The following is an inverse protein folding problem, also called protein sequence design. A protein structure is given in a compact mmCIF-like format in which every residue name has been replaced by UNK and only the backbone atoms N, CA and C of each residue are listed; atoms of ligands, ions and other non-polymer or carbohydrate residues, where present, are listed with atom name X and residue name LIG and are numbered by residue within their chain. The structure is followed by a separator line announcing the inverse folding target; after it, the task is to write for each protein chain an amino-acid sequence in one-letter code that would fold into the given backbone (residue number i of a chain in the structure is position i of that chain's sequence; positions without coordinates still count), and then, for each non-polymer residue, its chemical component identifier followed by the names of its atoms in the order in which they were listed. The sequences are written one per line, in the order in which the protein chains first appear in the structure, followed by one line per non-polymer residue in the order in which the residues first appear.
data_IF_381666202411
#
_entry.id   IF_381666202411
#
_cell.length_a   1.000
_cell.length_b   1.000
_cell.length_c   1.000
_cell.angle_alpha   90.00
_cell.angle_beta   90.00
_cell.angle_gamma   90.00
#
_symmetry.space_group_name_H-M   'P 1'
#
loop_
_entity.id
_entity.type
_entity.pdbx_description
1 polymer ?
#
# COMPACT_ATOMS: atom_id res chain seq x y z
N UNK A 1 -17.47 -37.95 23.82
CA UNK A 1 -17.64 -36.54 23.24
C UNK A 1 -16.44 -35.79 23.09
N UNK A 2 -16.31 -36.43 21.34
CA UNK A 2 -15.39 -35.66 21.09
C UNK A 2 -14.45 -33.80 21.25
N UNK A 3 -13.81 -33.70 21.60
CA UNK A 3 -13.04 -32.63 21.80
C UNK A 3 -12.32 -32.30 20.24
N UNK A 4 -13.48 -31.27 19.39
CA UNK A 4 -12.85 -30.36 18.03
C UNK A 4 -11.84 -29.87 18.83
N UNK A 5 -10.80 -30.01 18.01
CA UNK A 5 -9.53 -28.75 18.00
C UNK A 5 -9.52 -27.35 17.85
N UNK A 6 -9.93 -26.60 18.90
CA UNK A 6 -9.81 -25.33 18.64
C UNK A 6 -9.49 -24.48 16.99
N UNK A 7 -9.69 -24.68 16.43
CA UNK A 7 -9.13 -24.04 14.50
C UNK A 7 -9.21 -22.85 15.29
N UNK A 8 -7.68 -22.30 15.28
CA UNK A 8 -7.44 -20.75 15.19
C UNK A 8 -7.57 -20.21 13.79
N UNK A 9 -8.16 -19.65 13.56
CA UNK A 9 -8.33 -19.07 12.07
C UNK A 9 -7.11 -18.19 11.70
N UNK A 10 -6.38 -18.61 10.87
CA UNK A 10 -5.35 -18.37 10.39
C UNK A 10 -5.20 -17.48 9.48
N UNK A 11 -4.73 -16.13 10.12
CA UNK A 11 -4.92 -14.96 9.57
C UNK A 11 -3.46 -14.65 8.54
N UNK A 12 -3.70 -14.10 7.68
CA UNK A 12 -2.64 -13.75 6.56
C UNK A 12 -2.07 -12.13 6.39
N UNK A 13 -1.10 -11.89 6.62
CA UNK A 13 -0.57 -10.75 7.00
C UNK A 13 0.45 -10.41 5.30
N UNK A 14 -0.07 -9.61 4.26
CA UNK A 14 1.12 -9.86 3.08
C UNK A 14 1.52 -8.06 2.59
N UNK A 15 3.18 -8.60 2.85
CA UNK A 15 3.89 -7.02 2.70
C UNK A 15 4.34 -7.35 1.76
N UNK A 16 4.37 -5.90 0.66
CA UNK A 16 4.90 -5.54 -0.80
C UNK A 16 4.71 -4.42 -0.45
N UNK A 17 6.73 -4.12 -0.90
CA UNK A 17 7.32 -2.53 -1.44
C UNK A 17 6.36 -1.87 -2.11
N UNK A 18 5.51 -2.76 -2.97
CA UNK A 18 4.54 -2.66 -4.55
C UNK A 18 3.46 -2.61 -4.34
N UNK A 19 2.60 -2.48 -5.13
CA UNK A 19 1.14 -3.21 -5.08
C UNK A 19 0.13 -2.73 -6.49
N UNK A 20 0.21 -2.94 -7.40
CA UNK A 20 -0.78 -2.42 -7.94
C UNK A 20 -2.35 -2.94 -8.12
N UNK A 21 -2.85 -1.60 -8.02
CA UNK A 21 -3.96 -1.60 -7.42
C UNK A 21 -5.33 -1.43 -8.86
N UNK A 22 -5.03 0.13 -9.15
CA UNK A 22 -5.40 0.87 -10.24
C UNK A 22 -4.15 1.68 -11.15
N UNK A 23 -4.80 1.44 -12.36
CA UNK A 23 -3.36 2.22 -13.11
C UNK A 23 -3.37 3.60 -12.63
N UNK A 24 -4.35 4.26 -12.02
CA UNK A 24 -4.05 5.80 -12.02
C UNK A 24 -3.32 5.95 -10.86
N UNK A 25 -3.21 4.93 -9.32
CA UNK A 25 -2.80 4.69 -8.57
C UNK A 25 -0.89 4.14 -8.58
N UNK A 26 -0.21 5.57 -8.46
CA UNK A 26 1.31 4.88 -8.55
C UNK A 26 1.89 4.64 -7.51
N UNK A 27 1.28 3.19 -7.30
CA UNK A 27 1.70 2.31 -6.03
C UNK A 27 2.19 1.56 -6.34
N UNK A 28 2.93 1.37 -7.81
CA UNK A 28 4.10 0.11 -8.29
C UNK A 28 4.68 0.75 -9.34
N UNK A 29 5.93 -0.17 -9.79
CA UNK A 29 6.84 0.42 -10.71
C UNK A 29 6.53 -0.77 -11.71
N UNK A 30 6.37 -2.30 -11.51
CA UNK A 30 6.69 -2.83 -11.92
C UNK A 30 6.39 -4.33 -12.30
N UNK A 31 6.60 -5.44 -12.45
CA UNK A 31 6.60 -7.17 -12.04
C UNK A 31 5.97 -7.50 -10.82
N UNK A 32 6.51 -6.83 -9.58
CA UNK A 32 6.52 -6.79 -8.26
C UNK A 32 5.18 -6.64 -7.92
N UNK A 33 5.05 -5.37 -8.85
CA UNK A 33 3.39 -4.92 -7.88
C UNK A 33 2.35 -5.47 -8.72
N UNK A 34 2.21 -5.65 -9.75
CA UNK A 34 1.34 -6.39 -10.47
C UNK A 34 1.07 -7.70 -9.96
N UNK A 35 1.72 -8.93 -9.74
CA UNK A 35 2.27 -10.13 -8.80
C UNK A 35 1.42 -9.68 -7.55
N UNK A 36 1.76 -8.73 -6.84
CA UNK A 36 1.19 -8.46 -5.86
C UNK A 36 -0.20 -8.02 -5.54
N UNK A 37 -0.25 -7.08 -6.43
CA UNK A 37 -2.20 -7.16 -7.41
C UNK A 37 -2.83 -8.23 -7.49
N UNK A 38 -2.49 -8.85 -8.38
CA UNK A 38 -3.28 -9.90 -8.72
C UNK A 38 -3.28 -10.87 -7.76
N UNK A 39 -2.31 -11.55 -6.73
CA UNK A 39 -2.10 -12.33 -5.52
C UNK A 39 -3.18 -11.68 -4.74
N UNK A 40 -3.35 -10.52 -4.35
CA UNK A 40 -4.75 -9.50 -3.21
C UNK A 40 -5.87 -10.07 -3.96
N UNK A 41 -6.19 -9.82 -5.32
CA UNK A 41 -7.42 -10.15 -6.14
C UNK A 41 -7.93 -11.48 -5.83
N UNK A 42 -6.75 -12.71 -6.04
CA UNK A 42 -6.96 -13.91 -5.92
C UNK A 42 -7.46 -14.41 -4.63
N UNK A 43 -6.73 -13.50 -3.69
CA UNK A 43 -7.02 -13.62 -2.34
C UNK A 43 -8.29 -13.57 -2.11
N UNK A 44 -9.29 -12.12 -2.51
CA UNK A 44 -10.28 -11.85 -2.28
C UNK A 44 -11.54 -12.37 -3.03
N UNK A 45 -10.91 -13.12 -4.18
CA UNK A 45 -11.96 -13.75 -4.86
C UNK A 45 -12.36 -15.18 -4.18
N UNK A 46 -10.88 -15.91 -3.43
CA UNK A 46 -11.38 -16.73 -2.66
C UNK A 46 -11.79 -16.60 -1.34
N UNK A 47 -11.85 -15.87 -0.73
CA UNK A 47 -12.49 -15.55 0.02
C UNK A 47 -11.41 -15.53 1.70
N UNK A 48 -10.29 -15.46 1.18
CA UNK A 48 -9.03 -15.48 2.29
C UNK A 48 -8.89 -14.67 3.20
N UNK A 49 -8.92 -14.82 4.59
CA UNK A 49 -8.61 -13.93 5.83
C UNK A 49 -7.23 -13.24 5.37
N UNK A 50 -6.95 -12.11 4.75
CA UNK A 50 -6.07 -11.49 4.15
C UNK A 50 -5.84 -10.15 4.45
N UNK A 51 -5.11 -9.70 5.01
CA UNK A 51 -5.11 -7.93 4.80
C UNK A 51 -3.68 -7.70 4.01
N UNK A 52 -2.93 -7.00 3.07
CA UNK A 52 -2.37 -6.41 2.53
C UNK A 52 -1.31 -5.03 3.27
N UNK A 53 -0.25 -4.96 3.25
CA UNK A 53 0.20 -3.96 3.61
C UNK A 53 1.61 -3.19 2.90
N UNK A 54 1.55 -2.30 2.80
CA UNK A 54 2.96 -1.29 1.72
C UNK A 54 2.77 0.01 2.32
N UNK A 55 4.21 0.56 1.85
CA UNK A 55 4.07 2.03 2.08
C UNK A 55 3.43 2.88 1.27
N UNK A 56 3.15 3.95 1.16
CA UNK A 56 2.59 4.85 0.73
C UNK A 56 3.38 5.54 -0.08
N UNK A 57 3.86 5.81 -1.14
CA UNK A 57 4.63 6.75 -1.56
C UNK A 57 3.73 7.64 -2.53
N UNK A 58 3.96 9.26 -2.08
CA UNK A 58 3.69 9.89 -2.23
C UNK A 58 3.57 10.66 -3.89
N UNK A 59 5.33 10.63 -4.05
CA UNK A 59 5.40 11.08 -5.50
C UNK A 59 5.63 10.04 -6.56
N UNK A 60 4.85 8.76 -6.40
CA UNK A 60 4.77 7.78 -7.19
C UNK A 60 6.35 7.09 -7.62
N UNK A 61 5.95 6.37 -8.59
CA UNK A 61 7.41 5.89 -9.81
C UNK A 61 6.69 6.87 -10.86
N UNK A 62 8.00 7.38 -11.38
CA UNK A 62 8.06 9.13 -12.47
C UNK A 62 7.07 8.11 -13.28
N UNK A 63 6.46 9.37 -14.64
CA UNK A 63 5.88 9.54 -15.69
C UNK A 63 7.09 9.49 -16.26
N UNK A 64 7.19 8.58 -17.78
CA UNK A 64 8.45 8.61 -18.46
C UNK A 64 7.50 9.45 -19.64
N UNK A 65 7.85 10.66 -19.83
CA UNK A 65 8.10 11.00 -21.10
C UNK A 65 8.92 11.09 -22.07
N UNK A 66 8.92 10.80 -23.09
CA UNK A 66 9.75 10.06 -24.44
C UNK A 66 9.73 11.29 -25.62
N UNK A 67 10.86 12.33 -25.75
CA UNK A 67 10.82 13.67 -26.58
C UNK A 67 10.82 12.64 -28.00
N UNK A 68 10.68 13.88 -28.87
CA UNK A 68 10.84 13.38 -30.62
C UNK A 68 12.35 12.96 -30.97
N UNK A 69 13.57 13.54 -29.81
CA UNK A 69 14.78 13.46 -30.34
C UNK A 69 15.24 12.36 -29.40
N UNK A 70 14.33 11.42 -28.80
CA UNK A 70 14.32 10.06 -28.02
C UNK A 70 14.91 10.13 -26.66
N UNK A 71 14.85 11.57 -26.19
CA UNK A 71 15.06 12.13 -25.00
C UNK A 71 13.80 11.32 -23.94
N UNK A 72 14.29 11.18 -23.01
CA UNK A 72 13.62 10.12 -21.63
C UNK A 72 13.69 11.29 -20.54
N UNK A 73 12.75 11.87 -20.24
CA UNK A 73 12.60 12.46 -19.20
C UNK A 73 11.48 12.20 -17.68
N UNK A 74 11.49 12.32 -16.85
CA UNK A 74 11.38 11.47 -15.62
C UNK A 74 10.19 12.71 -14.85
N UNK A 75 9.12 12.74 -14.95
CA UNK A 75 8.52 13.96 -14.34
C UNK A 75 7.37 13.55 -12.84
N UNK A 76 7.10 13.79 -11.61
CA UNK A 76 6.81 13.11 -10.44
C UNK A 76 4.69 13.27 -11.25
N UNK A 77 4.26 11.83 -10.44
CA UNK A 77 3.30 12.01 -10.53
C UNK A 77 2.77 12.55 -9.10
N UNK A 78 2.16 13.74 -9.52
CA UNK A 78 1.23 14.28 -8.16
C UNK A 78 -0.07 13.71 -8.38
N UNK A 79 -0.69 12.89 -7.26
CA UNK A 79 -1.63 12.04 -7.28
C UNK A 79 -2.19 12.60 -6.04
N UNK A 80 -3.54 12.91 -5.73
CA UNK A 80 -4.34 12.93 -4.32
C UNK A 80 -4.59 11.88 -3.80
N UNK A 81 -4.17 11.64 -2.40
CA UNK A 81 -4.24 10.34 -2.04
C UNK A 81 -5.41 10.10 -1.84
N UNK A 82 -5.97 10.91 -1.20
CA UNK A 82 -7.90 11.04 -0.85
C UNK A 82 -8.86 10.61 -2.12
N UNK A 83 -7.98 10.70 -3.19
CA UNK A 83 -9.02 10.30 -4.24
C UNK A 83 -8.76 8.64 -4.63
N UNK A 84 -8.19 8.00 -3.75
CA UNK A 84 -8.39 6.13 -3.84
C UNK A 84 -8.38 5.87 -2.72
N UNK A 85 -8.04 6.90 -1.90
CA UNK A 85 -7.98 5.76 -0.66
C UNK A 85 -8.55 6.65 0.50
N UNK A 86 -9.27 5.88 1.53
CA UNK A 86 -9.50 6.53 2.96
C UNK A 86 -8.71 6.16 3.74
N UNK A 87 -8.33 7.26 4.39
CA UNK A 87 -7.41 7.71 5.77
C UNK A 87 -8.40 7.08 6.97
N UNK A 88 -7.24 6.27 7.88
CA UNK A 88 -7.90 5.01 8.80
C UNK A 88 -7.74 5.69 10.15
N UNK A 89 -8.12 6.06 11.29
CA UNK A 89 -7.70 6.73 12.79
C UNK A 89 -6.54 5.96 13.33
N UNK A 90 -6.47 4.79 13.01
CA UNK A 90 -5.19 3.88 13.56
C UNK A 90 -3.66 4.85 12.89
N UNK A 91 -2.78 4.91 14.12
CA UNK A 91 -1.60 5.03 14.28
C UNK A 91 -0.35 4.23 14.38
N UNK A 92 0.28 4.13 14.34
CA UNK A 92 1.34 3.34 14.39
C UNK A 92 2.88 4.05 14.44
N UNK A 93 4.07 3.38 15.49
CA UNK A 93 4.76 4.02 15.95
C UNK A 93 6.00 2.80 15.95
N UNK A 94 7.22 3.97 14.88
CA UNK A 94 8.11 2.61 14.72
C UNK A 94 9.89 3.43 15.45
N UNK A 95 10.08 2.61 16.20
CA UNK A 95 11.41 2.82 16.85
C UNK A 95 12.73 3.04 15.71
N UNK A 96 13.20 4.28 15.05
CA UNK A 96 14.10 4.02 14.48
C UNK A 96 15.25 4.71 14.62
N UNK A 97 16.42 4.23 14.84
CA UNK A 97 17.75 4.34 16.11
C UNK A 97 16.98 5.45 17.48
N UNK A 98 17.29 7.08 17.90
CA UNK A 98 17.07 7.39 18.98
C UNK A 98 15.61 8.09 18.40
N UNK A 99 14.86 7.64 17.81
CA UNK A 99 13.74 8.54 17.42
C UNK A 99 12.47 7.69 17.30
N UNK A 100 11.18 7.99 17.44
CA UNK A 100 9.98 7.53 16.86
C UNK A 100 9.52 8.56 15.78
N UNK A 101 9.07 7.41 15.10
CA UNK A 101 8.44 7.69 13.69
C UNK A 101 7.19 7.22 14.11
N UNK A 102 5.81 8.20 13.88
CA UNK A 102 4.56 8.22 13.95
C UNK A 102 3.69 7.93 12.29
N UNK A 103 3.14 6.81 12.25
CA UNK A 103 2.74 7.19 10.53
C UNK A 103 0.98 6.71 11.00
N UNK A 104 0.30 7.25 9.85
CA UNK A 104 -1.11 7.07 9.20
C UNK A 104 -1.02 5.84 8.27
N UNK A 105 -2.11 5.71 9.03
CA UNK A 105 -2.80 4.36 7.74
C UNK A 105 -3.79 5.06 6.49
N UNK A 106 -3.68 4.38 5.15
CA UNK A 106 -4.48 4.70 4.59
C UNK A 106 -5.27 3.18 3.89
N UNK A 107 -6.12 3.14 3.40
CA UNK A 107 -7.13 1.48 3.12
C UNK A 107 -7.73 2.01 1.67
N UNK A 108 -7.38 1.08 1.11
CA UNK A 108 -7.97 0.45 -0.29
C UNK A 108 -8.80 -1.12 0.34
N UNK A 109 -10.22 -0.91 -0.49
CA UNK A 109 -10.54 -2.53 -0.61
C UNK A 109 -10.56 -3.18 -1.89
N UNK A 110 -9.58 -4.16 -2.13
CA UNK A 110 -9.65 -4.78 -3.24
C UNK A 110 -11.10 -5.99 -3.47
N UNK A 111 -12.03 -5.36 -4.11
CA UNK A 111 -13.20 -6.67 -4.16
C UNK A 111 -13.19 -7.33 -5.13
N UNK A 112 -13.03 -8.62 -4.70
CA UNK A 112 -13.31 -9.94 -5.61
C UNK A 112 -14.58 -10.09 -5.96
N UNK A 113 -14.74 -11.04 -6.78
CA UNK A 113 -15.60 -11.35 -8.02
C UNK A 113 -17.43 -11.65 -7.34
N UNK A 114 -17.03 -12.09 -5.92
CA UNK A 114 -18.11 -12.56 -5.04
C UNK A 114 -18.30 -11.37 -3.88
N UNK A 115 -17.83 -10.01 -3.89
CA UNK A 115 -17.96 -9.21 -3.33
C UNK A 115 -17.30 -9.19 -1.75
N UNK A 116 -16.29 -9.98 -1.75
CA UNK A 116 -15.66 -10.12 -0.28
C UNK A 116 -14.50 -9.81 -0.60
N UNK A 117 -14.23 -8.69 0.39
CA UNK A 117 -12.67 -7.84 0.45
C UNK A 117 -11.53 -8.07 1.06
N UNK A 118 -10.66 -8.00 0.81
CA UNK A 118 -9.11 -7.82 1.23
C UNK A 118 -8.56 -6.01 1.21
N UNK A 119 -8.37 -6.27 2.64
CA UNK A 119 -8.28 -4.77 2.78
C UNK A 119 -6.82 -4.72 2.89
N UNK A 120 -6.06 -3.17 1.98
CA UNK A 120 -4.69 -2.66 1.96
C UNK A 120 -4.36 -1.80 2.10
N UNK A 121 -3.32 -2.07 3.30
CA UNK A 121 -2.96 -0.44 3.64
C UNK A 121 -1.87 -0.36 3.46
N UNK A 122 -1.83 0.94 3.20
CA UNK A 122 -0.85 2.06 3.08
C UNK A 122 -0.28 3.20 4.36
N UNK A 123 1.14 2.52 4.56
CA UNK A 123 1.88 3.44 5.70
C UNK A 123 2.60 4.79 5.37
N UNK A 124 1.69 5.59 6.03
CA UNK A 124 2.62 7.32 6.14
C UNK A 124 2.69 7.87 6.61
N UNK A 125 3.81 8.43 6.60
CA UNK A 125 4.94 8.77 7.54
C UNK A 125 5.13 10.78 7.26
N UNK A 126 3.93 11.20 6.54
CA UNK A 126 4.05 12.80 6.31
C UNK A 126 2.84 12.92 7.23
N UNK A 127 3.39 13.16 8.39
CA UNK A 127 2.56 13.97 9.96
C UNK A 127 3.71 15.13 10.43
N UNK A 128 2.71 16.21 10.95
CA UNK A 128 3.89 17.16 11.27
C UNK A 128 4.30 16.95 12.15
N UNK A 129 4.16 15.61 12.92
CA UNK A 129 4.41 15.30 14.52
C UNK A 129 6.36 14.88 14.05
N UNK A 130 6.09 14.40 12.94
CA UNK A 130 7.65 14.08 12.30
C UNK A 130 8.56 15.14 11.50
N UNK A 131 10.08 14.63 11.78
CA UNK A 131 10.85 15.47 11.33
C UNK A 131 10.45 15.43 9.59
N UNK A 132 11.35 16.60 9.16
CA UNK A 132 11.05 16.24 7.59
C UNK A 132 11.61 15.40 7.12
N UNK A 133 13.28 15.28 7.46
CA UNK A 133 13.76 14.33 6.68
C UNK A 133 12.92 12.92 7.10
N UNK A 134 11.97 12.43 7.98
CA UNK A 134 11.18 11.48 8.48
C UNK A 134 10.06 11.29 7.65
N UNK A 135 9.59 12.43 7.53
CA UNK A 135 7.97 12.75 6.23
C UNK A 135 8.40 11.74 4.66
N UNK A 136 9.67 12.25 4.57
CA UNK A 136 10.03 12.28 3.03
C UNK A 136 10.83 10.37 3.17
N UNK A 137 10.32 9.79 3.95
CA UNK A 137 10.30 8.42 4.22
C UNK A 137 9.47 7.68 3.28
N UNK A 138 8.41 8.17 3.22
CA UNK A 138 7.22 7.76 2.58
C UNK A 138 6.64 9.09 1.56
N UNK A 139 7.44 10.12 1.68
CA UNK A 139 6.96 11.49 0.47
C UNK A 139 7.42 12.58 0.59
N UNK A 140 8.03 13.09 -0.16
CA UNK A 140 7.80 14.38 -0.39
C UNK A 140 7.19 14.00 -1.70
#
# INVERSE_FOLDING_TARGET
MSTQPNSVKRFIAYFSMEIALENAMPSYSGGLGVLAGDTIRAAADLHLPMVAVSLLYRKGYFTQRLAEDGSQTEEPVDWRVDDFLTEEPARASVPIENRRLELRCWRYSVKGVHGFEVPVYFLDADLLSNSDFDRNLTGS
#
